data_IF_744590700957
#
_entry.id   IF_744590700957
#
_cell.length_a   1.000
_cell.length_b   1.000
_cell.length_c   1.000
_cell.angle_alpha   90.00
_cell.angle_beta   90.00
_cell.angle_gamma   90.00
#
_symmetry.space_group_name_H-M   'P 1'
#
loop_
_entity.id
_entity.type
_entity.pdbx_description
1 polymer ?
#
# COMPACT_ATOMS: atom_id res chain seq x y z
N UNK A 1 9.85 -8.93 -13.81
CA UNK A 1 8.74 -7.77 -14.60
C UNK A 1 7.73 -7.07 -13.54
N UNK A 2 7.45 -5.98 -14.16
CA UNK A 2 6.73 -4.98 -13.24
C UNK A 2 5.73 -5.38 -12.07
N UNK A 3 4.84 -6.65 -12.79
CA UNK A 3 3.49 -6.77 -12.01
C UNK A 3 4.32 -7.86 -11.03
N UNK A 4 4.82 -8.88 -11.39
CA UNK A 4 5.51 -9.77 -10.10
C UNK A 4 6.25 -8.83 -9.03
N UNK A 5 6.63 -7.54 -9.38
CA UNK A 5 7.63 -6.90 -8.39
C UNK A 5 7.02 -5.88 -7.79
N UNK A 6 5.62 -5.39 -8.41
CA UNK A 6 4.89 -4.56 -7.43
C UNK A 6 3.84 -5.75 -6.99
N UNK A 7 3.57 -6.76 -6.99
CA UNK A 7 3.10 -7.55 -6.00
C UNK A 7 3.59 -7.99 -4.95
N UNK A 8 5.04 -8.01 -5.29
CA UNK A 8 5.93 -8.56 -4.69
C UNK A 8 6.09 -7.24 -3.46
N UNK A 9 6.12 -6.01 -3.42
CA UNK A 9 6.01 -4.83 -2.90
C UNK A 9 4.88 -4.70 -2.02
N UNK A 10 4.06 -4.62 -2.69
CA UNK A 10 2.06 -4.71 -1.69
C UNK A 10 2.39 -5.90 -0.29
N UNK A 11 2.86 -7.28 -0.95
CA UNK A 11 2.65 -8.49 -0.30
C UNK A 11 3.94 -7.91 0.93
N UNK A 12 4.91 -7.71 1.05
CA UNK A 12 5.66 -7.21 1.91
C UNK A 12 5.22 -6.64 3.09
N UNK A 13 4.54 -5.45 2.35
CA UNK A 13 4.02 -4.26 3.81
C UNK A 13 2.68 -4.88 4.34
N UNK A 14 2.28 -5.73 3.53
CA UNK A 14 0.63 -6.09 4.02
C UNK A 14 0.29 -6.34 5.17
N UNK A 15 1.52 -7.59 6.08
CA UNK A 15 1.98 -7.90 7.61
C UNK A 15 2.38 -6.93 8.23
N UNK A 16 2.61 -5.76 7.93
CA UNK A 16 3.17 -4.64 8.43
C UNK A 16 1.78 -4.13 8.89
N UNK A 17 0.91 -3.70 7.60
CA UNK A 17 -0.19 -2.87 7.92
C UNK A 17 -1.01 -3.67 8.88
N UNK A 18 -1.28 -4.88 8.89
CA UNK A 18 -1.77 -5.82 9.57
C UNK A 18 -1.69 -5.62 10.80
N UNK A 19 -0.31 -5.53 11.40
CA UNK A 19 0.02 -5.30 12.70
C UNK A 19 -0.13 -3.93 13.20
N UNK A 20 -0.03 -2.80 12.59
CA UNK A 20 -0.16 -1.43 12.89
C UNK A 20 -2.10 -1.87 12.68
N UNK A 21 -2.97 -2.11 12.12
CA UNK A 21 -4.22 -2.10 12.58
C UNK A 21 -4.75 -2.69 13.14
N UNK A 22 -4.14 -3.64 13.90
CA UNK A 22 -4.41 -4.36 15.05
C UNK A 22 -3.97 -3.74 16.16
N UNK A 23 -2.74 -3.26 15.90
CA UNK A 23 -2.19 -2.45 17.45
C UNK A 23 -3.85 -0.90 17.50
N UNK A 24 -4.00 -0.67 16.67
CA UNK A 24 -5.03 0.34 16.65
C UNK A 24 -6.63 -0.43 17.15
N UNK A 25 -6.91 -1.58 16.85
CA UNK A 25 -8.02 -1.90 17.30
C UNK A 25 -7.80 -2.38 18.87
N UNK A 26 -6.50 -2.79 19.11
CA UNK A 26 -6.00 -3.67 20.71
C UNK A 26 -5.73 -2.79 21.82
N UNK A 27 -5.88 -1.23 21.60
CA UNK A 27 -5.46 0.14 22.26
C UNK A 27 -6.58 0.11 22.75
N UNK A 28 -5.75 0.41 24.39
CA UNK A 28 -7.27 0.64 25.58
C UNK A 28 -6.98 1.15 26.56
N UNK A 29 -5.97 2.67 25.93
CA UNK A 29 -6.13 3.94 26.17
C UNK A 29 -6.25 4.86 24.90
N UNK A 30 -6.66 5.85 25.69
CA UNK A 30 -6.68 7.40 24.39
C UNK A 30 -5.34 7.10 24.30
N UNK A 31 -4.17 6.96 24.76
CA UNK A 31 -2.90 7.46 24.45
C UNK A 31 -2.20 6.33 23.55
N UNK A 32 -2.24 5.16 23.72
CA UNK A 32 -2.14 3.47 23.27
C UNK A 32 -2.98 4.15 21.89
N UNK A 33 -3.83 4.55 21.60
CA UNK A 33 -4.50 5.11 20.16
C UNK A 33 -4.02 5.72 19.23
N UNK A 34 -3.61 6.53 20.34
CA UNK A 34 -3.28 7.98 19.73
C UNK A 34 -1.99 7.54 19.31
N UNK A 35 -0.81 7.09 19.99
CA UNK A 35 0.72 6.11 19.72
C UNK A 35 0.18 5.59 18.22
N UNK A 36 -0.61 4.33 18.43
CA UNK A 36 -0.72 3.38 17.31
C UNK A 36 -0.70 3.83 15.98
N UNK A 37 -2.32 5.57 16.41
CA UNK A 37 -2.22 5.98 14.71
C UNK A 37 -1.56 6.26 14.01
N UNK A 38 -0.55 7.27 15.02
CA UNK A 38 0.32 8.06 14.06
C UNK A 38 1.43 7.49 13.36
N UNK A 39 1.78 6.21 14.15
CA UNK A 39 2.73 5.25 13.36
C UNK A 39 2.06 4.52 12.29
N UNK A 40 0.54 4.49 12.02
CA UNK A 40 0.13 3.59 10.92
C UNK A 40 0.19 4.97 10.23
N UNK A 41 -0.46 6.19 10.48
CA UNK A 41 -0.23 7.53 9.44
C UNK A 41 1.26 7.49 8.90
N UNK A 42 2.42 7.14 9.86
CA UNK A 42 3.61 7.50 8.82
C UNK A 42 3.61 6.24 8.14
N UNK A 43 3.56 5.14 8.43
CA UNK A 43 3.65 3.98 7.66
C UNK A 43 2.83 4.23 6.25
N UNK A 44 1.99 4.70 6.05
CA UNK A 44 0.99 4.95 5.03
C UNK A 44 1.91 5.98 4.06
N UNK A 45 2.26 6.84 4.97
CA UNK A 45 3.17 8.03 3.71
C UNK A 45 4.52 7.49 3.40
N UNK A 46 5.34 6.87 4.11
CA UNK A 46 6.12 6.13 3.45
C UNK A 46 5.96 5.21 2.71
N UNK A 47 5.10 4.38 2.71
CA UNK A 47 4.94 3.09 2.12
C UNK A 47 4.05 3.92 0.38
N UNK A 48 3.46 4.69 0.21
CA UNK A 48 2.82 5.71 -0.82
C UNK A 48 4.15 6.37 -1.66
N UNK A 49 5.43 6.94 -0.87
CA UNK A 49 6.10 7.69 -1.37
C UNK A 49 6.81 6.24 -2.66
N UNK A 50 7.03 5.10 -1.76
CA UNK A 50 8.29 4.00 -2.02
C UNK A 50 7.23 3.56 -3.39
N UNK A 51 5.65 3.31 -3.15
CA UNK A 51 5.13 2.97 -4.20
C UNK A 51 5.24 3.93 -5.53
N UNK A 52 5.44 4.83 -5.78
CA UNK A 52 5.83 6.01 -6.37
C UNK A 52 7.12 5.94 -6.81
N UNK A 53 8.02 5.79 -5.53
CA UNK A 53 9.18 5.78 -6.59
C UNK A 53 9.79 4.55 -7.53
N UNK A 54 9.16 3.50 -7.13
CA UNK A 54 8.82 2.20 -7.64
C UNK A 54 8.24 2.29 -9.20
N UNK A 55 7.10 3.05 -9.44
CA UNK A 55 6.70 3.55 -10.14
C UNK A 55 7.31 4.20 -11.59
N UNK A 56 7.73 5.47 -10.89
CA UNK A 56 8.62 5.44 -11.59
C UNK A 56 9.94 5.59 -11.67
N UNK A 57 10.84 4.64 -11.17
CA UNK A 57 11.85 3.71 -11.79
C UNK A 57 11.39 3.00 -12.74
N UNK A 58 10.26 2.34 -13.12
CA UNK A 58 10.25 1.84 -13.86
C UNK A 58 8.81 2.11 -14.99
N UNK A 59 9.01 3.76 -15.10
CA UNK A 59 8.79 4.10 -16.01
C UNK A 59 8.52 3.19 -17.54
N UNK A 60 9.79 3.38 -18.09
CA UNK A 60 9.95 2.62 -19.33
C UNK A 60 9.17 1.45 -19.64
N UNK A 61 8.50 1.23 -18.20
CA UNK A 61 8.09 -0.59 -18.83
C UNK A 61 6.85 -0.45 -18.55
N UNK A 62 5.94 0.99 -18.12
CA UNK A 62 4.90 1.20 -17.97
C UNK A 62 3.73 1.76 -19.29
N UNK A 63 4.82 2.35 -20.19
CA UNK A 63 4.22 2.61 -21.65
C UNK A 63 3.41 3.70 -21.12
N UNK A 64 2.34 3.33 -22.25
CA UNK A 64 0.84 4.14 -22.30
C UNK A 64 0.22 3.79 -20.88
N UNK A 65 0.46 2.91 -20.50
CA UNK A 65 -0.36 2.61 -18.71
C UNK A 65 0.04 3.37 -17.52
N UNK A 66 1.43 4.27 -17.25
CA UNK A 66 1.66 5.00 -16.45
C UNK A 66 0.99 6.02 -15.95
N UNK A 67 -0.09 6.61 -16.13
CA UNK A 67 -0.84 7.42 -15.85
C UNK A 67 -1.89 6.34 -14.71
N UNK A 68 -2.35 5.11 -15.42
CA UNK A 68 -3.30 4.70 -14.63
C UNK A 68 -2.20 3.79 -13.09
N UNK A 69 -1.46 3.20 -13.60
CA UNK A 69 -0.66 2.60 -12.40
C UNK A 69 -0.29 3.63 -11.38
N UNK A 70 -0.13 5.35 -11.80
CA UNK A 70 0.42 5.86 -10.44
C UNK A 70 -1.16 6.21 -9.98
N UNK A 71 -2.72 6.54 -10.99
CA UNK A 71 -3.54 6.95 -10.00
C UNK A 71 -3.79 5.23 -9.26
N UNK A 72 -3.40 4.15 -9.31
CA UNK A 72 -3.45 3.49 -8.21
C UNK A 72 -3.03 3.29 -6.64
N UNK A 73 -2.34 4.05 -7.09
CA UNK A 73 -1.79 4.04 -5.53
C UNK A 73 -2.19 4.26 -4.20
N UNK A 74 -3.04 5.95 -4.49
CA UNK A 74 -4.32 5.61 -3.12
C UNK A 74 -4.97 5.02 -3.42
N UNK A 75 -5.76 4.06 -4.16
CA UNK A 75 -6.72 3.22 -4.55
C UNK A 75 -5.87 1.53 -3.63
N UNK A 76 -4.83 1.49 -3.90
CA UNK A 76 -3.64 0.41 -3.27
C UNK A 76 -3.86 0.92 -1.52
N UNK A 77 -3.85 1.81 -0.96
CA UNK A 77 -3.77 2.61 0.20
C UNK A 77 -4.99 2.54 0.80
N UNK A 78 -6.08 2.80 -0.36
CA UNK A 78 -7.18 2.72 0.51
C UNK A 78 -7.62 1.19 0.60
N UNK A 79 -7.73 0.39 -0.19
CA UNK A 79 -7.63 -0.61 0.22
C UNK A 79 -7.35 -1.65 1.03
N UNK A 80 -5.94 -1.45 1.57
CA UNK A 80 -5.39 -1.72 2.58
C UNK A 80 -6.14 -1.57 3.80
N UNK A 81 -6.38 -0.39 3.40
CA UNK A 81 -7.43 0.34 4.90
C UNK A 81 -8.57 -0.63 5.12
N UNK A 82 -8.78 -0.69 4.19
CA UNK A 82 -10.23 -1.81 4.44
C UNK A 82 -10.34 -2.85 4.34
N UNK A 83 -9.12 -3.44 4.44
CA UNK A 83 -8.23 -4.68 4.45
C UNK A 83 -9.20 -5.64 3.01
N UNK A 84 -9.19 -5.27 1.94
CA UNK A 84 -9.40 -5.74 1.24
C UNK A 84 -8.36 -5.83 0.03
N UNK A 85 -6.88 -6.84 0.89
CA UNK A 85 -6.29 -6.58 -0.24
C UNK A 85 -6.27 -7.80 -0.77
N UNK A 86 -7.18 -9.00 -1.29
CA UNK A 86 -7.71 -9.56 -2.73
C UNK A 86 -8.16 -8.81 -3.74
N UNK A 87 -8.68 -7.53 -3.58
CA UNK A 87 -8.77 -6.70 -4.62
C UNK A 87 -7.51 -6.06 -4.58
N UNK A 88 -7.13 -5.56 -4.07
CA UNK A 88 -5.71 -4.90 -4.35
C UNK A 88 -4.99 -5.62 -5.76
N UNK A 89 -4.41 -7.10 -5.07
CA UNK A 89 -4.19 -7.93 -5.58
C UNK A 89 -4.02 -8.29 -7.47
N UNK A 90 -5.52 -8.29 -7.16
CA UNK A 90 -6.52 -8.84 -8.31
C UNK A 90 -6.31 -7.47 -9.35
N UNK A 91 -6.06 -5.99 -8.57
CA UNK A 91 -6.38 -4.81 -9.82
C UNK A 91 -5.08 -4.34 -10.15
N UNK A 92 -3.83 -4.67 -9.57
CA UNK A 92 -2.55 -5.26 -10.18
C UNK A 92 -1.80 -6.09 -10.85
N UNK A 93 -3.06 -7.17 -10.93
CA UNK A 93 -3.14 -8.16 -12.38
C UNK A 93 -3.53 -7.33 -13.22
N UNK A 94 -4.45 -6.50 -13.43
CA UNK A 94 -4.96 -5.61 -14.64
C UNK A 94 -3.76 -4.92 -15.31
N UNK A 95 -2.63 -4.69 -14.52
CA UNK A 95 -1.61 -4.02 -15.46
C UNK A 95 -1.00 -4.52 -15.82
N UNK A 96 -0.88 -5.66 -15.79
CA UNK A 96 -0.54 -6.98 -16.76
C UNK A 96 -0.88 -6.99 -18.56
#
# INVERSE_FOLDING_TARGET
MLYDELVSLIDSKNTIYKELNDSIYSAKTDEEYKQASIRKKHFVHVYSQELYDFLWSRLSELTAKNCIAFDLVPYIVWAQLSERYSIIIDTVKKLK
#
